data_IF_324212392710
#
_entry.id   IF_324212392710
#
_cell.length_a   1.000
_cell.length_b   1.000
_cell.length_c   1.000
_cell.angle_alpha   90.00
_cell.angle_beta   90.00
_cell.angle_gamma   90.00
#
_symmetry.space_group_name_H-M   'P 1'
#
loop_
_entity.id
_entity.type
_entity.pdbx_description
1 polymer ?
#
# COMPACT_ATOMS: atom_id res chain seq x y z
N UNK A 1 -84.61 19.38 42.06
CA UNK A 1 -83.09 19.63 42.61
C UNK A 1 -82.70 19.88 41.17
N UNK A 2 -82.05 20.64 40.71
CA UNK A 2 -82.00 21.84 39.66
C UNK A 2 -80.54 21.73 39.51
N UNK A 3 -79.19 20.54 38.45
CA UNK A 3 -78.10 20.30 39.01
C UNK A 3 -77.24 21.39 38.00
N UNK A 4 -76.79 22.73 38.55
CA UNK A 4 -75.94 23.45 37.75
C UNK A 4 -74.39 22.50 37.70
N UNK A 5 -74.42 22.66 36.09
CA UNK A 5 -73.09 22.57 35.34
C UNK A 5 -71.95 23.75 35.15
N UNK A 6 -71.20 23.40 36.20
CA UNK A 6 -70.13 24.78 36.19
C UNK A 6 -69.33 24.41 34.92
N UNK A 7 -69.26 25.01 34.14
CA UNK A 7 -68.95 25.45 32.48
C UNK A 7 -67.74 26.18 33.25
N UNK A 8 -66.16 25.19 32.92
CA UNK A 8 -65.06 26.35 33.49
C UNK A 8 -64.72 26.74 32.10
N UNK A 9 -64.62 28.47 32.55
CA UNK A 9 -64.05 29.17 31.43
C UNK A 9 -62.79 28.30 30.61
N UNK A 10 -62.87 28.21 29.52
CA UNK A 10 -61.75 27.86 28.17
C UNK A 10 -60.96 28.90 28.25
N UNK A 11 -59.74 28.78 29.15
CA UNK A 11 -58.74 29.98 28.49
C UNK A 11 -58.11 29.75 27.47
N UNK A 12 -58.26 30.27 26.60
CA UNK A 12 -57.26 30.83 25.41
C UNK A 12 -55.86 30.93 25.34
N UNK A 13 -55.13 30.62 24.86
CA UNK A 13 -54.10 30.38 24.62
C UNK A 13 -53.60 32.31 23.98
N UNK A 14 -52.18 32.74 25.32
CA UNK A 14 -52.01 34.03 24.45
C UNK A 14 -50.75 33.90 23.26
N UNK A 15 -50.92 35.38 23.03
CA UNK A 15 -49.71 35.53 22.07
C UNK A 15 -48.41 35.41 22.15
N UNK A 16 -47.74 35.81 23.77
CA UNK A 16 -46.68 35.67 23.78
C UNK A 16 -46.49 33.84 24.21
N UNK A 17 -47.23 32.94 25.03
CA UNK A 17 -47.22 31.89 25.09
C UNK A 17 -46.99 31.34 23.81
N UNK A 18 -47.50 31.06 22.63
CA UNK A 18 -47.04 30.96 21.22
C UNK A 18 -45.77 31.27 20.75
N UNK A 19 -45.70 32.50 21.08
CA UNK A 19 -44.19 33.17 20.58
C UNK A 19 -43.18 32.24 21.41
N UNK A 20 -43.18 32.07 22.67
CA UNK A 20 -42.35 31.16 23.90
C UNK A 20 -42.13 29.91 23.13
N UNK A 21 -42.85 28.96 23.21
CA UNK A 21 -43.12 28.15 22.62
C UNK A 21 -42.38 27.59 21.06
N UNK A 22 -42.60 28.63 19.90
CA UNK A 22 -41.90 28.47 19.35
C UNK A 22 -40.45 28.51 19.02
N UNK A 23 -39.78 29.83 19.57
CA UNK A 23 -38.68 29.78 20.13
C UNK A 23 -38.05 28.40 21.18
N UNK A 24 -38.50 28.09 21.96
CA UNK A 24 -38.16 27.16 22.65
C UNK A 24 -38.30 25.42 21.09
N UNK A 25 -38.97 25.37 20.24
CA UNK A 25 -38.71 24.70 19.21
C UNK A 25 -37.50 24.66 18.56
N UNK A 26 -37.72 26.22 18.33
CA UNK A 26 -36.70 26.99 17.24
C UNK A 26 -34.96 26.28 17.37
N UNK A 27 -35.07 26.50 18.74
CA UNK A 27 -33.58 26.52 19.98
C UNK A 27 -33.70 24.67 19.43
N UNK A 28 -34.58 23.82 20.32
CA UNK A 28 -34.19 22.42 20.53
C UNK A 28 -34.33 21.90 19.04
N UNK A 29 -34.62 22.63 17.91
CA UNK A 29 -34.52 21.71 16.19
C UNK A 29 -32.64 22.28 15.98
N UNK A 30 -32.68 23.25 16.36
CA UNK A 30 -31.35 23.81 16.20
C UNK A 30 -30.52 23.41 16.68
N UNK A 31 -30.31 23.12 18.21
CA UNK A 31 -29.46 21.55 18.84
C UNK A 31 -29.53 20.18 18.18
N UNK A 32 -30.77 20.22 18.19
CA UNK A 32 -30.83 18.81 17.49
C UNK A 32 -29.92 18.81 16.19
N UNK A 33 -29.76 19.83 15.34
CA UNK A 33 -29.28 19.97 14.03
C UNK A 33 -27.62 19.85 14.52
N UNK A 34 -27.53 20.68 15.38
CA UNK A 34 -26.19 20.42 15.40
C UNK A 34 -25.25 19.30 16.05
N UNK A 35 -26.37 18.34 17.16
CA UNK A 35 -25.93 17.10 17.23
C UNK A 35 -25.52 16.02 16.05
N UNK A 36 -26.95 16.24 14.92
CA UNK A 36 -26.19 15.22 13.79
C UNK A 36 -25.29 15.51 12.85
N UNK A 37 -25.07 16.71 12.91
CA UNK A 37 -24.38 17.21 12.22
C UNK A 37 -22.46 17.02 12.64
N UNK A 38 -22.29 17.33 14.14
CA UNK A 38 -21.63 16.77 14.75
C UNK A 38 -21.43 15.11 14.65
N UNK A 39 -22.42 14.62 14.98
CA UNK A 39 -21.82 12.78 14.40
C UNK A 39 -21.80 12.25 13.01
N UNK A 40 -22.30 12.84 11.63
CA UNK A 40 -21.53 12.93 10.43
C UNK A 40 -20.81 12.94 10.43
N UNK A 41 -19.85 13.98 10.23
CA UNK A 41 -18.37 14.42 11.07
C UNK A 41 -17.55 13.46 11.83
N UNK A 42 -17.67 12.99 12.85
CA UNK A 42 -17.20 11.61 13.30
C UNK A 42 -17.27 10.75 12.92
N UNK A 43 -18.41 10.18 12.11
CA UNK A 43 -18.51 9.34 11.15
C UNK A 43 -17.45 9.09 9.86
N UNK A 44 -17.43 10.61 9.41
CA UNK A 44 -17.08 10.81 8.41
C UNK A 44 -15.06 10.68 8.66
N UNK A 45 -14.90 10.95 9.78
CA UNK A 45 -13.61 11.02 10.07
C UNK A 45 -12.80 9.33 10.83
N UNK A 46 -13.72 9.00 11.44
CA UNK A 46 -13.94 7.37 11.63
C UNK A 46 -13.56 6.55 10.16
N UNK A 47 -14.18 6.64 9.48
CA UNK A 47 -14.35 6.14 8.11
C UNK A 47 -13.20 6.10 7.36
N UNK A 48 -12.66 7.66 7.36
CA UNK A 48 -11.35 8.08 6.40
C UNK A 48 -10.22 7.47 7.53
N UNK A 49 -10.11 7.32 9.01
CA UNK A 49 -9.35 6.39 9.53
C UNK A 49 -9.11 4.96 9.06
N UNK A 50 -10.28 4.20 8.76
CA UNK A 50 -10.60 3.26 8.62
C UNK A 50 -9.75 2.59 7.25
N UNK A 51 -10.02 3.19 6.19
CA UNK A 51 -9.96 3.12 5.13
C UNK A 51 -8.02 3.50 4.96
N UNK A 52 -7.24 4.03 5.88
CA UNK A 52 -6.31 4.43 5.87
C UNK A 52 -5.03 3.10 6.08
N UNK A 53 -6.01 2.64 7.66
CA UNK A 53 -5.52 1.11 8.09
C UNK A 53 -5.96 0.39 7.15
N UNK A 54 -6.79 0.07 5.97
CA UNK A 54 -7.14 -0.92 5.68
C UNK A 54 -5.96 -0.83 4.24
N UNK A 55 -5.75 -0.10 3.88
CA UNK A 55 -4.36 0.30 2.55
C UNK A 55 -3.44 -0.10 3.28
N UNK A 56 -2.72 0.32 4.60
CA UNK A 56 -1.45 -0.07 5.16
C UNK A 56 -1.76 -1.82 5.55
N UNK A 57 -2.76 -2.82 6.01
CA UNK A 57 -2.84 -3.55 5.95
C UNK A 57 -2.89 -4.77 4.71
N UNK A 58 -3.77 -4.32 3.58
CA UNK A 58 -3.08 -4.63 1.91
C UNK A 58 -2.18 -4.86 1.84
N UNK A 59 -1.34 -3.51 2.22
CA UNK A 59 0.18 -3.36 1.63
C UNK A 59 1.28 -4.13 2.46
N UNK A 60 1.00 -4.18 4.07
CA UNK A 60 1.84 -5.38 4.54
C UNK A 60 1.41 -7.14 3.96
N UNK A 61 0.31 -7.20 3.52
CA UNK A 61 -0.17 -8.54 3.37
C UNK A 61 0.30 -8.42 1.81
N UNK A 62 0.58 -7.94 1.04
CA UNK A 62 1.20 -7.43 -0.22
C UNK A 62 2.50 -7.97 -0.44
N UNK A 63 3.15 -7.40 0.55
CA UNK A 63 4.31 -7.70 0.50
C UNK A 63 5.08 -9.01 1.51
N UNK A 64 4.24 -9.47 2.45
CA UNK A 64 4.05 -10.80 3.00
C UNK A 64 3.94 -11.79 1.79
N UNK A 65 3.27 -11.63 1.25
CA UNK A 65 3.19 -12.67 -0.06
C UNK A 65 3.67 -12.68 -1.37
N UNK A 66 4.64 -11.42 -1.43
CA UNK A 66 5.60 -11.43 -2.38
C UNK A 66 7.24 -12.10 -1.92
N UNK A 67 6.69 -12.16 -0.53
CA UNK A 67 8.03 -13.33 0.41
C UNK A 67 7.79 -14.57 -0.08
N UNK A 68 6.43 -15.03 0.38
CA UNK A 68 5.95 -15.88 0.70
C UNK A 68 6.11 -16.96 -0.85
N UNK A 69 6.57 -16.22 -1.80
CA UNK A 69 6.27 -16.61 -3.25
C UNK A 69 7.92 -16.59 -3.58
N UNK A 70 8.64 -16.06 -3.23
CA UNK A 70 9.76 -15.65 -3.77
C UNK A 70 10.50 -16.90 -3.81
N UNK A 71 11.82 -17.28 -5.13
CA UNK A 71 12.44 -18.17 -5.31
C UNK A 71 13.93 -17.37 -5.79
N UNK A 72 15.06 -18.12 -5.60
CA UNK A 72 16.11 -17.96 -6.22
C UNK A 72 16.67 -19.16 -7.44
N UNK A 73 17.21 -18.41 -8.42
CA UNK A 73 17.76 -19.25 -9.97
C UNK A 73 19.09 -19.08 -9.17
N UNK A 74 19.48 -20.53 -9.34
CA UNK A 74 20.75 -20.97 -9.11
C UNK A 74 21.38 -21.07 -10.77
N UNK A 75 23.38 -20.80 -10.30
CA UNK A 75 24.11 -20.84 -11.60
C UNK A 75 24.33 -19.65 -11.87
N UNK A 76 25.28 -19.69 -12.67
CA UNK A 76 26.50 -19.00 -12.92
C UNK A 76 25.51 -17.55 -13.30
N UNK A 77 24.69 -17.42 -14.05
CA UNK A 77 23.89 -16.22 -14.41
C UNK A 77 22.91 -16.33 -13.66
N UNK A 78 22.46 -16.65 -12.33
CA UNK A 78 21.48 -16.98 -11.41
C UNK A 78 21.15 -15.26 -11.00
N UNK A 79 19.70 -15.31 -10.51
CA UNK A 79 19.29 -14.71 -9.68
C UNK A 79 18.83 -14.64 -8.47
N UNK A 80 19.26 -14.17 -7.33
CA UNK A 80 18.92 -14.23 -5.95
C UNK A 80 17.35 -13.93 -5.82
N UNK A 81 16.74 -14.79 -4.84
CA UNK A 81 15.39 -14.57 -4.82
C UNK A 81 15.31 -13.49 -3.89
N UNK A 82 15.94 -12.87 -2.95
CA UNK A 82 16.05 -11.43 -2.23
C UNK A 82 17.58 -10.77 -2.49
N UNK A 83 17.20 -9.42 -2.62
CA UNK A 83 18.39 -8.51 -2.69
C UNK A 83 18.22 -7.27 -2.23
N UNK A 84 18.67 -6.39 -0.80
CA UNK A 84 18.54 -5.31 -0.74
C UNK A 84 19.77 -4.48 -0.58
N UNK A 85 19.60 -3.47 -0.94
CA UNK A 85 21.19 -2.74 -1.24
C UNK A 85 20.60 -1.44 -0.14
N UNK A 86 20.35 -1.47 0.66
CA UNK A 86 19.91 -0.12 1.89
C UNK A 86 18.93 0.95 0.73
N UNK A 87 18.17 0.91 -0.49
CA UNK A 87 17.42 1.55 -0.79
C UNK A 87 15.83 1.25 -1.39
N UNK A 88 16.43 -0.16 -2.45
CA UNK A 88 15.20 -0.67 -2.81
C UNK A 88 15.40 -2.74 -2.40
N UNK A 89 14.34 -3.10 -1.98
CA UNK A 89 14.47 -4.65 -1.73
C UNK A 89 13.91 -4.95 -3.13
N UNK A 90 14.46 -6.08 -3.42
CA UNK A 90 14.51 -7.04 -5.09
C UNK A 90 13.87 -8.30 -4.60
N UNK A 91 12.82 -8.63 -5.19
CA UNK A 91 12.29 -10.04 -4.84
C UNK A 91 11.79 -10.53 -6.24
N UNK A 92 12.58 -11.93 -6.31
CA UNK A 92 12.24 -12.65 -7.50
C UNK A 92 10.55 -13.92 -7.03
N UNK A 93 9.96 -14.01 -7.50
CA UNK A 93 9.00 -14.92 -6.99
C UNK A 93 7.98 -15.18 -8.67
N UNK A 94 7.26 -16.19 -8.08
CA UNK A 94 6.28 -16.79 -8.48
C UNK A 94 5.16 -16.17 -8.92
N UNK A 95 5.03 -16.40 -10.27
CA UNK A 95 3.62 -15.68 -10.86
C UNK A 95 2.50 -16.80 -9.84
N UNK A 96 1.46 -16.06 -9.52
CA UNK A 96 -0.02 -16.67 -8.54
C UNK A 96 -0.57 -17.26 -9.65
N UNK A 97 -0.65 -16.95 -10.99
CA UNK A 97 -1.66 -16.69 -11.79
C UNK A 97 -1.31 -17.39 -13.52
N UNK A 98 -1.92 -18.36 -13.56
CA UNK A 98 -1.63 -19.26 -14.87
C UNK A 98 -1.95 -18.01 -16.03
N UNK A 99 -1.30 -17.56 -16.94
CA UNK A 99 -1.92 -17.33 -18.22
C UNK A 99 -3.44 -17.76 -18.64
N UNK A 100 -3.81 -16.93 -19.03
CA UNK A 100 -5.04 -16.93 -20.11
C UNK A 100 -4.95 -18.18 -20.88
N UNK A 101 -3.91 -19.12 -21.33
CA UNK A 101 -3.42 -19.86 -22.01
C UNK A 101 -3.07 -21.24 -21.09
N UNK A 102 -3.63 -21.21 -19.57
CA UNK A 102 -2.89 -22.39 -18.53
C UNK A 102 -1.05 -22.41 -18.84
N UNK A 103 -0.73 -21.97 -19.42
CA UNK A 103 0.87 -21.90 -18.77
C UNK A 103 1.24 -21.40 -17.79
N UNK A 104 2.50 -22.07 -17.33
CA UNK A 104 3.11 -21.24 -16.14
C UNK A 104 3.48 -19.73 -16.43
N UNK A 105 2.81 -18.78 -15.86
CA UNK A 105 2.93 -17.30 -16.24
C UNK A 105 4.50 -16.79 -15.60
N UNK A 106 5.26 -17.95 -15.84
CA UNK A 106 6.74 -17.42 -15.57
C UNK A 106 7.31 -17.10 -13.83
N UNK A 107 8.38 -15.53 -14.14
CA UNK A 107 8.49 -15.29 -12.86
C UNK A 107 8.18 -13.60 -13.21
N UNK A 108 7.69 -12.90 -11.89
CA UNK A 108 8.14 -11.61 -11.64
C UNK A 108 9.39 -11.04 -10.90
N UNK A 109 9.99 -10.28 -10.86
CA UNK A 109 10.45 -9.01 -10.59
C UNK A 109 9.44 -7.71 -9.88
N UNK A 110 9.61 -7.80 -8.75
CA UNK A 110 9.04 -6.87 -8.02
C UNK A 110 10.10 -6.38 -7.07
N UNK A 111 9.61 -4.85 -7.31
CA UNK A 111 10.79 -4.29 -6.19
C UNK A 111 9.99 -3.50 -4.82
N UNK A 112 10.16 -3.14 -3.77
CA UNK A 112 9.96 -2.13 -3.16
C UNK A 112 10.37 -1.45 -2.76
N UNK A 113 10.57 -0.16 -2.42
CA UNK A 113 11.23 1.26 -2.28
C UNK A 113 10.50 2.12 -1.52
N UNK A 114 11.09 3.67 -0.89
CA UNK A 114 11.03 4.40 -1.35
C UNK A 114 11.12 5.68 -2.24
N UNK A 115 9.57 6.42 -2.45
CA UNK A 115 10.19 7.28 -3.52
C UNK A 115 9.57 8.49 -3.18
N UNK A 116 10.09 9.54 -3.92
CA UNK A 116 9.71 11.37 -3.37
C UNK A 116 8.34 11.27 -4.28
N UNK A 117 7.27 11.63 -4.02
CA UNK A 117 5.99 11.63 -4.90
C UNK A 117 6.30 13.05 -5.84
N UNK A 118 5.59 13.35 -6.68
CA UNK A 118 5.60 14.38 -7.36
C UNK A 118 4.17 15.47 -6.91
N UNK A 119 4.39 16.69 -6.65
CA UNK A 119 3.07 17.43 -6.17
C UNK A 119 1.28 16.89 -6.95
N UNK A 120 2.21 16.70 -7.86
CA UNK A 120 0.36 16.10 -8.41
C UNK A 120 -0.08 14.90 -8.05
N UNK A 121 0.90 13.87 -7.75
CA UNK A 121 0.41 12.38 -7.15
C UNK A 121 0.22 12.51 -6.18
N UNK A 122 1.11 13.65 -5.06
CA UNK A 122 0.51 13.73 -3.60
C UNK A 122 -0.82 14.11 -3.51
N UNK A 123 -1.08 15.53 -4.45
CA UNK A 123 -2.62 15.67 -4.62
C UNK A 123 -3.59 14.66 -4.93
N UNK A 124 -3.50 14.19 -5.95
CA UNK A 124 -4.26 12.79 -6.21
C UNK A 124 -4.44 11.47 -4.86
N UNK A 125 -3.66 11.74 -4.16
CA UNK A 125 -3.13 10.77 -2.72
C UNK A 125 -4.20 11.28 -1.71
N UNK A 126 -4.38 12.71 -1.74
CA UNK A 126 -4.88 13.19 -0.64
C UNK A 126 -3.84 13.86 0.55
N UNK A 127 -2.79 13.80 0.14
CA UNK A 127 -1.44 14.01 0.54
C UNK A 127 -0.68 15.63 0.49
N UNK A 128 -0.33 16.30 1.25
CA UNK A 128 -0.05 17.38 1.24
C UNK A 128 1.40 17.81 0.10
N UNK A 129 0.99 18.86 -0.68
CA UNK A 129 1.60 19.38 -1.65
C UNK A 129 3.29 20.33 -1.29
N UNK A 130 3.47 20.49 -0.26
CA UNK A 130 4.46 21.33 0.04
C UNK A 130 5.19 20.07 0.92
N UNK A 131 6.48 20.21 0.01
CA UNK A 131 8.07 19.55 0.61
C UNK A 131 7.32 17.77 0.42
N UNK A 132 6.68 17.25 -1.25
CA UNK A 132 6.20 16.33 -1.20
C UNK A 132 6.54 15.08 -0.80
N UNK A 133 5.54 14.09 0.06
CA UNK A 133 6.10 13.33 0.94
C UNK A 133 6.67 11.95 0.17
N UNK A 134 7.42 11.30 0.93
CA UNK A 134 7.89 10.08 0.14
C UNK A 134 7.18 9.23 0.50
N UNK A 135 6.76 8.08 -0.43
CA UNK A 135 5.42 6.98 -0.14
C UNK A 135 6.19 5.68 -0.47
N UNK A 136 6.34 4.77 0.06
CA UNK A 136 6.36 3.31 0.19
C UNK A 136 5.87 2.71 -1.02
N UNK A 137 6.25 2.26 -2.07
CA UNK A 137 6.14 2.17 -3.80
C UNK A 137 6.30 0.56 -4.23
N UNK A 138 5.24 -0.33 -4.60
CA UNK A 138 5.51 -1.52 -4.84
C UNK A 138 5.53 -1.52 -6.82
N UNK A 139 7.02 -2.00 -6.99
CA UNK A 139 7.07 -1.94 -8.71
C UNK A 139 6.73 -3.55 -9.32
N UNK A 140 6.01 -4.12 -9.98
CA UNK A 140 6.01 -5.32 -10.52
C UNK A 140 6.42 -5.41 -12.27
N UNK A 141 7.59 -5.34 -12.71
CA UNK A 141 7.23 -6.40 -13.93
C UNK A 141 6.78 -7.21 -14.48
N UNK A 142 6.92 -7.30 -16.44
CA UNK A 142 6.00 -8.15 -16.62
C UNK A 142 6.59 -10.08 -16.52
N UNK A 143 5.65 -10.43 -16.21
CA UNK A 143 5.97 -11.99 -15.82
C UNK A 143 6.62 -12.24 -17.09
N UNK A 144 7.22 -12.87 -17.09
CA UNK A 144 8.86 -13.70 -17.96
C UNK A 144 9.57 -15.37 -17.45
N UNK A 145 9.69 -15.81 -18.80
CA UNK A 145 10.01 -17.18 -18.32
C UNK A 145 11.51 -17.13 -18.79
N UNK A 146 12.06 -16.20 -19.83
CA UNK A 146 13.27 -15.65 -20.26
C UNK A 146 14.40 -15.16 -19.18
N UNK A 147 15.49 -15.66 -18.90
CA UNK A 147 16.36 -15.25 -17.96
C UNK A 147 17.39 -14.02 -18.18
N UNK A 148 17.75 -14.29 -19.57
CA UNK A 148 18.13 -12.79 -20.00
C UNK A 148 17.43 -11.47 -19.74
N UNK A 149 15.56 -11.70 -19.97
CA UNK A 149 14.37 -10.34 -19.29
C UNK A 149 14.84 -10.09 -18.71
N UNK A 150 14.45 -11.31 -17.52
CA UNK A 150 14.53 -11.19 -15.96
C UNK A 150 15.96 -10.62 -15.41
N UNK A 151 17.16 -10.46 -15.62
CA UNK A 151 18.38 -9.70 -15.54
C UNK A 151 18.29 -8.68 -15.80
N UNK A 152 17.46 -8.37 -17.13
CA UNK A 152 17.17 -6.87 -17.39
C UNK A 152 16.64 -6.11 -16.51
N UNK A 153 15.20 -6.73 -15.71
CA UNK A 153 14.27 -6.45 -15.00
C UNK A 153 14.60 -6.14 -13.90
N UNK A 154 15.53 -7.22 -13.51
CA UNK A 154 16.11 -6.80 -12.01
C UNK A 154 17.18 -5.76 -12.08
N UNK A 155 17.99 -5.97 -13.16
CA UNK A 155 18.66 -4.42 -13.12
C UNK A 155 18.08 -2.91 -12.99
N UNK A 156 16.79 -2.92 -13.94
CA UNK A 156 15.69 -1.60 -13.94
C UNK A 156 15.40 -1.41 -12.67
N UNK A 157 15.11 -2.27 -11.37
CA UNK A 157 14.36 -2.21 -10.63
C UNK A 157 14.88 -0.97 -9.49
N UNK A 158 16.74 -1.32 -9.87
CA UNK A 158 17.58 0.08 -9.22
C UNK A 158 17.06 0.93 -9.69
N UNK A 159 17.03 0.85 -10.75
CA UNK A 159 17.09 2.60 -11.56
C UNK A 159 15.46 3.28 -11.51
N UNK A 160 14.58 2.46 -11.23
CA UNK A 160 13.42 3.00 -11.10
C UNK A 160 12.77 3.73 -9.90
N UNK A 161 13.69 3.70 -9.07
CA UNK A 161 13.70 3.81 -7.04
C UNK A 161 13.98 5.67 -7.00
N UNK A 162 14.83 6.04 -8.51
CA UNK A 162 15.31 7.21 -8.45
C UNK A 162 14.34 8.34 -9.22
N UNK A 163 13.82 7.69 -10.64
CA UNK A 163 13.12 8.98 -11.57
C UNK A 163 11.92 8.90 -11.57
N UNK A 164 11.01 9.97 -11.42
CA UNK A 164 10.12 10.13 -11.08
C UNK A 164 9.01 10.13 -12.61
N UNK A 165 9.16 8.56 -12.98
CA UNK A 165 8.22 8.89 -13.96
C UNK A 165 7.14 7.65 -13.41
N UNK A 166 6.45 7.94 -13.00
CA UNK A 166 4.80 7.16 -12.69
C UNK A 166 4.01 6.99 -14.17
N UNK A 167 4.42 5.92 -14.95
CA UNK A 167 3.27 5.74 -15.55
C UNK A 167 2.34 5.26 -15.51
N UNK A 168 1.28 5.95 -15.28
CA UNK A 168 -0.06 5.77 -15.04
C UNK A 168 -0.89 5.37 -16.41
N UNK A 169 -0.75 4.09 -16.23
CA UNK A 169 -1.83 3.77 -17.59
C UNK A 169 -2.80 3.68 -16.99
N UNK A 170 -3.96 4.60 -17.80
CA UNK A 170 -5.54 4.49 -17.81
C UNK A 170 -5.56 3.22 -18.90
N UNK A 171 -6.35 2.38 -19.68
CA UNK A 171 -6.21 1.90 -20.31
C UNK A 171 -7.21 2.92 -21.66
N UNK A 172 -6.28 3.72 -22.32
CA UNK A 172 -6.64 3.88 -23.44
C UNK A 172 -6.38 3.26 -24.73
N UNK A 173 -7.67 2.67 -25.07
CA UNK A 173 -8.14 1.93 -26.66
C UNK A 173 -7.13 2.96 -27.72
N UNK A 174 -6.12 2.24 -28.39
CA UNK A 174 -5.67 3.67 -29.35
C UNK A 174 -5.22 2.43 -30.38
N UNK A 175 -5.98 2.58 -31.68
CA UNK A 175 -5.70 2.21 -32.89
C UNK A 175 -4.23 2.68 -33.40
N UNK A 176 -3.51 1.67 -34.85
CA UNK A 176 -2.31 1.09 -34.94
C UNK A 176 -1.91 2.74 -35.56
N UNK A 177 -0.99 3.03 -35.48
CA UNK A 177 -0.05 3.14 -36.92
C UNK A 177 1.39 2.89 -37.00
N UNK A 178 1.67 2.67 -38.15
CA UNK A 178 2.82 1.97 -39.17
C UNK A 178 3.85 3.12 -38.93
N UNK A 179 5.03 2.76 -38.45
CA UNK A 179 6.17 3.05 -38.44
C UNK A 179 7.51 2.47 -38.44
N UNK A 180 8.31 1.85 -39.58
CA UNK A 180 9.26 1.19 -39.71
C UNK A 180 10.17 1.88 -39.18
N UNK A 181 11.51 1.38 -37.93
CA UNK A 181 12.28 1.63 -38.04
C UNK A 181 13.40 0.81 -37.05
N UNK A 182 14.01 -0.03 -37.82
CA UNK A 182 14.53 -1.43 -37.38
C UNK A 182 15.73 -0.72 -35.96
N UNK A 183 15.75 -0.64 -35.48
CA UNK A 183 17.14 -1.18 -34.31
C UNK A 183 16.37 -1.40 -33.12
N UNK A 184 16.40 -3.06 -32.95
CA UNK A 184 15.42 -4.10 -31.63
C UNK A 184 16.67 -4.37 -31.02
N UNK A 185 16.34 -3.17 -29.99
CA UNK A 185 16.95 -3.48 -28.34
C UNK A 185 15.76 -4.10 -27.99
N UNK A 186 15.10 -5.47 -27.67
CA UNK A 186 13.79 -5.54 -26.62
C UNK A 186 13.51 -4.35 -25.44
N UNK A 187 12.41 -3.85 -26.11
CA UNK A 187 12.03 -3.09 -25.20
C UNK A 187 11.51 -3.67 -24.00
N UNK A 188 12.01 -3.55 -22.54
CA UNK A 188 11.11 -3.79 -21.29
C UNK A 188 9.73 -3.28 -21.66
N UNK A 189 9.05 -4.46 -21.12
CA UNK A 189 7.59 -4.23 -21.24
C UNK A 189 7.71 -3.19 -19.96
N UNK A 190 6.69 -2.29 -20.07
CA UNK A 190 6.32 -0.79 -18.74
C UNK A 190 5.75 -2.03 -17.20
N UNK A 191 6.32 -1.73 -16.16
CA UNK A 191 6.27 -2.09 -14.89
C UNK A 191 5.42 -1.61 -14.62
N UNK A 192 4.37 -2.21 -13.99
CA UNK A 192 3.07 -1.48 -13.16
C UNK A 192 3.53 -1.20 -12.01
N UNK A 193 3.59 0.17 -11.73
CA UNK A 193 3.55 0.60 -10.64
C UNK A 193 2.38 1.13 -9.15
N UNK A 194 2.43 0.75 -7.86
CA UNK A 194 1.82 1.33 -7.26
C UNK A 194 1.82 1.84 -5.92
N UNK A 195 1.67 3.12 -5.93
CA UNK A 195 2.15 3.85 -4.29
C UNK A 195 0.59 3.67 -3.41
N UNK A 196 1.38 3.31 -2.30
CA UNK A 196 0.28 2.65 -1.42
C UNK A 196 0.50 3.29 -0.06
N UNK A 197 1.71 4.07 0.31
CA UNK A 197 1.13 5.25 1.54
C UNK A 197 2.17 5.89 1.83
N UNK A 198 1.98 7.25 2.78
CA UNK A 198 2.94 7.62 2.39
C UNK A 198 3.76 7.25 4.48
N UNK A 199 5.49 7.26 4.30
CA UNK A 199 5.91 6.55 4.64
C UNK A 199 8.11 7.61 4.80
N UNK A 200 8.31 7.83 5.99
CA UNK A 200 9.73 8.48 5.67
C UNK A 200 10.78 7.76 5.62
N UNK A 201 10.60 6.37 6.54
CA UNK A 201 12.21 5.70 6.21
C UNK A 201 11.58 3.95 6.73
N UNK A 202 12.32 3.43 6.40
CA UNK A 202 12.10 1.99 6.21
C UNK A 202 13.23 1.07 6.63
N UNK A 203 13.52 0.25 6.88
CA UNK A 203 14.52 -0.77 7.66
C UNK A 203 14.50 -2.43 7.06
N UNK A 204 15.56 -3.09 6.93
CA UNK A 204 15.22 -4.26 6.86
C UNK A 204 16.37 -5.05 7.38
N UNK A 205 15.91 -6.17 8.19
CA UNK A 205 16.87 -7.13 8.34
C UNK A 205 16.39 -8.48 8.46
N UNK A 206 17.72 -9.03 8.09
CA UNK A 206 17.50 -10.40 7.82
C UNK A 206 17.75 -11.28 8.99
N UNK A 207 17.00 -12.71 9.21
CA UNK A 207 17.30 -13.59 10.30
C UNK A 207 17.93 -14.72 9.18
N UNK A 208 19.25 -14.64 9.92
CA UNK A 208 20.39 -16.25 9.25
C UNK A 208 21.14 -16.70 10.14
N UNK A 209 21.08 -17.57 10.68
CA UNK A 209 22.21 -18.18 11.67
C UNK A 209 21.62 -18.11 13.28
N UNK A 210 20.41 -18.06 13.64
CA UNK A 210 20.27 -17.76 14.81
C UNK A 210 19.89 -15.95 14.93
N UNK A 211 20.37 -15.47 14.50
CA UNK A 211 20.40 -13.80 14.57
C UNK A 211 19.68 -12.88 13.61
N UNK A 212 19.07 -11.51 13.93
CA UNK A 212 18.91 -10.85 12.98
C UNK A 212 20.34 -9.74 12.81
N UNK A 213 20.27 -9.72 11.80
CA UNK A 213 21.70 -9.15 10.95
C UNK A 213 20.65 -7.97 9.73
N UNK A 214 22.30 -6.27 9.35
CA UNK A 214 21.43 -6.00 8.41
C UNK A 214 22.13 -6.44 7.41
N UNK A 215 21.08 -7.21 6.63
CA UNK A 215 21.71 -7.40 4.93
C UNK A 215 22.76 -6.91 4.40
N UNK A 216 23.17 -5.30 4.53
CA UNK A 216 24.71 -4.93 4.12
C UNK A 216 25.18 -4.78 4.95
N UNK A 217 25.34 -5.45 5.89
CA UNK A 217 27.08 -5.55 7.23
C UNK A 217 27.10 -7.16 6.57
N UNK A 218 26.33 -7.87 6.32
CA UNK A 218 26.39 -10.01 6.44
C UNK A 218 26.89 -9.70 5.04
N UNK A 219 27.27 -9.19 3.74
CA UNK A 219 27.69 -9.22 2.65
C UNK A 219 29.27 -9.48 2.50
N UNK A 220 29.82 -9.06 3.60
CA UNK A 220 31.51 -9.25 3.46
C UNK A 220 31.71 -10.51 4.53
N UNK A 221 31.18 -11.23 4.84
CA UNK A 221 31.33 -12.77 5.72
C UNK A 221 30.53 -14.04 5.28
N UNK A 222 29.56 -13.95 4.24
CA UNK A 222 28.78 -14.75 3.78
C UNK A 222 29.76 -15.57 2.48
N UNK A 223 30.14 -17.13 2.25
CA UNK A 223 30.50 -17.15 1.45
C UNK A 223 29.64 -16.77 0.33
N UNK A 224 30.28 -16.66 -1.05
CA UNK A 224 29.71 -16.52 -2.12
C UNK A 224 28.69 -17.53 -3.05
N UNK A 225 28.10 -18.74 -1.80
CA UNK A 225 27.04 -19.54 -2.27
C UNK A 225 25.70 -19.38 -1.41
N UNK A 226 25.90 -18.44 0.29
CA UNK A 226 25.34 -17.95 0.52
C UNK A 226 24.10 -16.93 0.72
N UNK A 227 25.11 -16.02 -0.43
CA UNK A 227 24.10 -14.51 -0.42
C UNK A 227 23.04 -14.93 -1.39
N UNK A 228 22.84 -16.01 -2.23
CA UNK A 228 22.07 -16.24 -2.86
C UNK A 228 20.58 -16.66 -2.38
N UNK A 229 20.49 -17.51 -0.77
CA UNK A 229 20.02 -17.73 -0.56
C UNK A 229 18.76 -17.18 0.33
N UNK A 230 17.35 -17.23 0.01
CA UNK A 230 16.83 -16.52 0.85
C UNK A 230 16.49 -16.71 2.46
N UNK A 231 16.69 -15.31 3.30
CA UNK A 231 16.97 -15.70 4.92
C UNK A 231 15.64 -16.31 5.24
N UNK A 232 15.88 -17.07 6.53
CA UNK A 232 14.79 -18.01 7.27
C UNK A 232 13.63 -16.39 8.06
N UNK A 233 13.56 -15.38 7.95
CA UNK A 233 13.05 -14.15 8.42
C UNK A 233 13.76 -13.22 7.66
N UNK A 234 12.68 -12.35 7.51
CA UNK A 234 12.76 -11.02 7.02
C UNK A 234 11.76 -10.03 8.20
N UNK A 235 12.87 -8.82 8.63
CA UNK A 235 12.68 -7.65 9.05
C UNK A 235 12.20 -6.60 8.83
N UNK A 236 10.80 -5.67 8.96
CA UNK A 236 10.60 -4.71 7.93
C UNK A 236 9.97 -3.84 9.13
N UNK A 237 11.13 -2.77 9.29
CA UNK A 237 10.50 -1.40 10.44
C UNK A 237 10.04 -0.26 9.03
N UNK A 238 8.99 -0.18 9.34
CA UNK A 238 8.37 1.23 7.99
C UNK A 238 8.30 2.43 9.40
N UNK A 239 8.77 3.64 9.41
CA UNK A 239 8.54 4.92 10.08
C UNK A 239 7.09 5.73 8.85
N UNK A 240 5.83 5.26 9.77
CA UNK A 240 5.13 6.75 9.05
C UNK A 240 5.23 7.78 9.68
N UNK A 241 4.61 8.99 8.51
CA UNK A 241 4.74 10.38 9.16
C UNK A 241 3.78 10.87 10.31
N UNK A 242 4.70 11.26 11.13
CA UNK A 242 3.81 11.89 12.59
C UNK A 242 1.86 12.71 12.26
N UNK A 243 2.17 13.16 11.08
CA UNK A 243 0.79 13.55 10.86
C UNK A 243 -0.14 12.68 10.46
N UNK A 244 0.32 11.48 9.94
CA UNK A 244 -0.17 10.53 9.18
C UNK A 244 -1.64 9.22 10.35
N UNK A 245 -2.51 9.15 10.10
CA UNK A 245 -2.65 8.10 10.48
C UNK A 245 -3.37 6.59 9.90
N UNK A 246 -2.58 5.41 10.42
CA UNK A 246 -1.71 5.84 11.99
C UNK A 246 -0.39 6.10 11.67
N UNK A 247 0.21 6.85 12.93
CA UNK A 247 1.74 7.16 12.59
C UNK A 247 2.97 6.37 13.33
N UNK A 248 4.15 7.05 13.15
CA UNK A 248 5.08 6.25 14.25
C UNK A 248 5.74 5.00 13.52
N UNK A 249 6.07 4.01 14.28
CA UNK A 249 6.83 2.86 13.33
C UNK A 249 6.24 1.90 13.78
N UNK A 250 6.29 1.15 12.58
CA UNK A 250 5.89 -0.21 12.75
C UNK A 250 7.01 -1.17 12.33
N UNK A 251 6.60 -2.22 12.93
CA UNK A 251 7.49 -3.91 12.66
C UNK A 251 6.75 -4.72 12.67
N UNK A 252 7.01 -5.14 10.80
CA UNK A 252 6.52 -6.26 10.32
C UNK A 252 7.44 -7.75 10.40
N UNK A 253 7.41 -8.77 10.84
CA UNK A 253 7.86 -9.89 10.72
C UNK A 253 7.58 -11.08 9.42
N UNK A 254 8.86 -11.71 8.82
CA UNK A 254 8.05 -12.72 7.79
C UNK A 254 8.94 -13.66 8.40
N UNK A 255 8.36 -14.96 8.72
CA UNK A 255 9.36 -16.38 8.84
C UNK A 255 9.04 -17.03 7.91
N UNK A 256 9.85 -17.39 6.98
CA UNK A 256 9.83 -18.55 5.96
C UNK A 256 9.08 -19.34 6.23
N UNK A 257 8.13 -19.88 5.20
CA UNK A 257 7.55 -21.13 5.52
C UNK A 257 7.95 -22.49 4.91
N UNK A 258 8.42 -23.00 6.45
CA UNK A 258 9.59 -24.03 6.39
C UNK A 258 8.55 -25.49 5.88
N UNK A 259 8.16 -25.66 5.12
CA UNK A 259 7.30 -27.21 4.83
C UNK A 259 8.20 -28.55 5.18
N UNK A 260 8.70 -28.62 6.17
CA UNK A 260 9.51 -30.02 6.56
C UNK A 260 8.37 -30.87 6.80
N UNK A 261 8.34 -31.73 4.91
CA UNK A 261 7.76 -33.06 4.85
C UNK A 261 7.99 -34.16 5.70
N UNK A 262 7.30 -34.51 7.17
CA UNK A 262 8.39 -35.43 7.86
C UNK A 262 7.79 -36.99 7.16
N UNK A 263 9.04 -37.33 6.15
CA UNK A 263 7.76 -39.08 5.53
C UNK A 263 8.34 -39.63 7.03
N UNK A 264 7.11 -40.67 6.81
CA UNK A 264 7.09 -41.62 8.29
C UNK A 264 7.47 -42.55 7.12
#
# INVERSE_FOLDING_TARGET
MMNRRHTRPARGFTLVEVLVALLAMALMAGLGWRGIDGLLRAREASQARLDRMAVLQTALAQWQSDLDTAISLPGNNGLPGLSWDGRVLRILRRASVPDARGADAGLWVVSWSLRALTPDEAEQLGLPRHNPPVAWVRTQAPASTDRPTLQQYWAAAVQGSGSGTAVTQTPTVSAPANATSNTSSPSLGPAASAVLFAAQQWQLFYYRGDAWSNPLSSSGTVSAGQDAAIPDGVRLILTLPEDATPSGSITQDWVRPNFTVVRS
#
